data_IF_943935711324
#
_entry.id   IF_943935711324
#
_cell.length_a   1.000
_cell.length_b   1.000
_cell.length_c   1.000
_cell.angle_alpha   90.00
_cell.angle_beta   90.00
_cell.angle_gamma   90.00
#
_symmetry.space_group_name_H-M   'P 1'
#
loop_
_entity.id
_entity.type
_entity.pdbx_description
1 polymer ?
#
# COMPACT_ATOMS: atom_id res chain seq x y z
N UNK A 1 -10.78 -6.52 -0.65
CA UNK A 1 -11.05 -6.39 1.02
C UNK A 1 -12.18 -7.27 1.13
N UNK A 2 -13.40 -7.82 0.50
CA UNK A 2 -14.71 -9.05 1.32
C UNK A 2 -14.00 -10.83 1.18
N UNK A 3 -12.56 -10.76 0.22
CA UNK A 3 -12.28 -12.02 0.54
C UNK A 3 -11.41 -11.82 1.76
N UNK A 4 -11.10 -10.76 2.25
CA UNK A 4 -10.24 -11.44 3.64
C UNK A 4 -10.77 -10.99 4.82
N UNK A 5 -12.09 -10.38 4.54
CA UNK A 5 -13.19 -9.87 5.56
C UNK A 5 -14.24 -11.91 5.88
N UNK A 6 -13.62 -12.78 4.98
CA UNK A 6 -14.36 -13.84 4.90
C UNK A 6 -13.44 -15.15 5.31
N UNK A 7 -11.95 -14.29 5.71
CA UNK A 7 -11.04 -15.05 6.02
C UNK A 7 -10.37 -15.71 4.65
N UNK A 8 -10.68 -15.46 3.26
CA UNK A 8 -9.92 -16.05 2.11
C UNK A 8 -8.47 -15.11 1.59
N UNK A 9 -7.93 -15.16 2.96
CA UNK A 9 -6.45 -14.75 2.52
C UNK A 9 -5.50 -14.97 1.37
N UNK A 10 -6.00 -16.46 0.89
CA UNK A 10 -5.07 -17.00 -0.47
C UNK A 10 -6.03 -15.60 -1.87
N UNK A 11 -6.92 -15.45 -2.06
CA UNK A 11 -8.03 -14.68 -3.05
C UNK A 11 -7.42 -13.01 -2.66
N UNK A 12 -7.30 -12.89 -1.02
CA UNK A 12 -6.78 -11.45 -0.72
C UNK A 12 -5.90 -11.40 -1.60
N UNK A 13 -4.90 -11.81 -0.97
CA UNK A 13 -3.01 -11.42 -1.17
C UNK A 13 -3.10 -11.40 -2.62
N UNK A 14 -3.56 -12.35 -3.03
CA UNK A 14 -3.21 -12.27 -4.62
C UNK A 14 -3.92 -11.00 -5.01
N UNK A 15 -5.18 -10.43 -4.82
CA UNK A 15 -5.65 -9.34 -5.48
C UNK A 15 -5.07 -8.04 -4.96
N UNK A 16 -5.17 -7.94 -3.51
CA UNK A 16 -4.42 -6.84 -2.78
C UNK A 16 -3.42 -6.19 -3.12
N UNK A 17 -2.17 -7.30 -3.19
CA UNK A 17 -1.20 -6.74 -3.43
C UNK A 17 -1.21 -6.08 -4.39
N UNK A 18 -0.73 -6.33 -5.50
CA UNK A 18 -0.95 -5.92 -6.92
C UNK A 18 -2.10 -4.22 -6.96
N UNK A 19 -2.55 -4.56 -6.46
CA UNK A 19 -3.78 -3.04 -6.29
C UNK A 19 -3.14 -2.11 -5.26
N UNK A 20 -2.16 -2.35 -3.90
CA UNK A 20 -1.40 -1.28 -3.20
C UNK A 20 -0.45 -0.86 -3.94
N UNK A 21 0.06 -2.03 -4.87
CA UNK A 21 1.33 -1.74 -5.45
C UNK A 21 0.93 0.01 -7.27
N UNK A 22 0.16 -0.58 -7.40
CA UNK A 22 -0.54 0.29 -8.29
C UNK A 22 -1.24 1.50 -8.02
N UNK A 23 -1.86 1.82 -6.82
CA UNK A 23 -1.97 3.16 -5.69
C UNK A 23 -0.88 3.62 -5.29
N UNK A 24 -0.14 2.92 -5.23
CA UNK A 24 1.35 4.15 -4.73
C UNK A 24 1.89 4.78 -5.67
N UNK A 25 1.97 3.75 -7.07
CA UNK A 25 2.15 4.41 -8.11
C UNK A 25 1.15 5.75 -8.53
N UNK A 26 -0.09 5.41 -8.55
CA UNK A 26 -1.19 6.30 -8.59
C UNK A 26 -0.67 7.90 -8.13
N UNK A 27 -0.72 7.38 -6.99
CA UNK A 27 -0.38 8.72 -5.70
C UNK A 27 0.92 9.97 -5.74
N UNK A 28 1.79 8.35 -6.34
CA UNK A 28 2.88 9.16 -7.07
C UNK A 28 2.88 10.18 -8.15
N UNK A 29 2.18 9.77 -8.87
CA UNK A 29 1.99 10.52 -10.54
C UNK A 29 1.08 12.16 -10.36
N UNK A 30 0.11 11.41 -9.26
CA UNK A 30 -0.60 12.48 -8.76
C UNK A 30 -0.06 13.79 -8.19
N UNK A 31 1.51 13.70 -7.80
CA UNK A 31 2.37 14.40 -7.18
C UNK A 31 3.44 14.89 -8.60
N UNK A 32 2.64 14.92 -9.58
CA UNK A 32 3.97 15.05 -10.67
C UNK A 32 4.99 14.22 -10.58
N UNK A 33 5.38 12.74 -9.85
CA UNK A 33 6.17 12.17 -9.82
C UNK A 33 6.12 11.11 -10.76
N UNK A 34 7.01 10.72 -12.03
CA UNK A 34 7.08 9.81 -12.74
C UNK A 34 7.70 8.60 -12.81
N UNK A 35 6.79 7.88 -12.40
CA UNK A 35 6.82 6.07 -11.65
C UNK A 35 7.24 5.62 -12.70
N UNK A 36 7.42 6.07 -14.19
CA UNK A 36 7.58 5.22 -15.16
C UNK A 36 9.41 6.00 -16.07
N UNK A 37 9.69 4.85 -16.51
CA UNK A 37 10.92 4.91 -17.28
C UNK A 37 10.61 4.63 -19.07
N UNK A 38 11.40 5.57 -19.81
CA UNK A 38 11.74 5.04 -20.96
C UNK A 38 12.92 4.25 -21.19
N UNK A 39 12.71 3.10 -21.26
CA UNK A 39 14.17 2.25 -21.54
C UNK A 39 15.00 2.49 -23.22
N UNK A 40 16.09 1.90 -23.04
CA UNK A 40 16.78 2.45 -24.26
C UNK A 40 15.67 2.36 -25.16
N UNK A 41 14.92 0.95 -25.60
CA UNK A 41 14.21 1.15 -26.76
C UNK A 41 12.94 1.67 -27.20
N UNK A 42 12.62 2.93 -26.37
CA UNK A 42 11.44 3.58 -26.54
C UNK A 42 10.13 2.99 -25.57
N UNK A 43 9.99 2.10 -24.91
CA UNK A 43 9.23 1.74 -24.30
C UNK A 43 9.12 1.75 -22.73
N UNK A 44 8.15 2.30 -22.47
CA UNK A 44 7.76 2.46 -20.54
C UNK A 44 7.63 1.64 -19.90
N UNK A 45 8.55 1.17 -19.21
CA UNK A 45 8.52 0.36 -18.08
C UNK A 45 7.90 1.04 -16.88
N UNK A 46 7.24 0.99 -16.05
CA UNK A 46 6.98 1.42 -14.59
C UNK A 46 7.93 0.57 -13.66
N UNK A 47 8.33 1.28 -12.84
CA UNK A 47 9.83 1.48 -12.00
C UNK A 47 8.76 0.12 -10.73
N UNK A 48 9.59 -0.66 -10.15
CA UNK A 48 9.24 -1.81 -9.83
C UNK A 48 9.17 -1.34 -8.34
N UNK A 49 7.86 -1.75 -7.92
CA UNK A 49 7.62 -1.38 -5.88
C UNK A 49 9.16 -1.41 -4.93
N UNK A 50 9.93 -2.40 -5.36
CA UNK A 50 10.89 -2.24 -4.46
C UNK A 50 11.62 -1.09 -5.05
N UNK A 51 12.32 -0.20 -5.56
CA UNK A 51 12.56 1.01 -6.45
C UNK A 51 11.39 2.15 -6.17
N UNK A 52 10.29 2.28 -5.85
CA UNK A 52 9.38 2.88 -5.75
C UNK A 52 9.41 3.09 -4.23
N UNK A 53 9.29 2.20 -3.50
CA UNK A 53 9.58 2.80 -2.04
C UNK A 53 10.46 3.70 -1.08
N UNK A 54 11.70 3.89 -2.08
CA UNK A 54 12.96 4.34 -1.49
C UNK A 54 13.27 5.73 -2.25
N UNK A 55 12.52 5.83 -2.98
CA UNK A 55 12.36 7.47 -3.66
C UNK A 55 11.93 8.55 -2.41
N UNK A 56 13.00 9.85 -2.29
CA UNK A 56 12.51 9.98 -1.43
C UNK A 56 11.39 11.41 -1.16
N UNK A 57 10.45 11.03 -2.76
CA UNK A 57 9.38 11.66 -2.80
C UNK A 57 8.14 10.65 -2.21
N UNK A 58 8.41 9.63 -1.49
CA UNK A 58 7.09 8.94 -1.06
C UNK A 58 6.96 9.24 0.41
N UNK A 59 7.85 10.32 0.89
CA UNK A 59 7.85 11.15 2.37
C UNK A 59 6.81 11.82 2.13
N UNK A 60 6.44 12.51 1.10
CA UNK A 60 5.37 13.50 1.17
C UNK A 60 3.99 13.10 0.84
N UNK A 61 3.92 11.48 0.92
CA UNK A 61 2.50 11.09 0.53
C UNK A 61 2.30 9.69 2.01
N UNK A 62 3.43 9.41 2.57
CA UNK A 62 3.47 8.35 3.61
C UNK A 62 3.63 9.15 4.86
N UNK A 63 3.96 8.97 5.90
CA UNK A 63 4.58 9.09 7.66
C UNK A 63 5.47 7.98 7.05
N UNK A 64 6.20 8.12 8.15
CA UNK A 64 7.74 7.41 8.15
C UNK A 64 6.79 5.95 8.83
N UNK A 65 6.03 5.57 9.85
CA UNK A 65 5.79 4.44 10.30
C UNK A 65 5.03 3.48 9.26
N UNK A 66 4.33 4.45 8.78
CA UNK A 66 3.35 3.61 7.18
C UNK A 66 4.25 3.22 6.17
N UNK A 67 5.48 4.07 5.76
CA UNK A 67 6.71 3.85 5.05
C UNK A 67 7.20 3.04 5.51
N UNK A 68 7.63 2.43 6.91
CA UNK A 68 8.09 1.67 7.00
C UNK A 68 7.40 0.03 7.14
N UNK A 69 6.01 0.39 7.21
CA UNK A 69 5.32 -0.75 6.99
C UNK A 69 5.22 -1.44 5.40
N UNK A 70 5.01 -0.43 4.75
CA UNK A 70 5.30 -0.82 3.47
C UNK A 70 6.19 -1.28 3.42
N UNK A 71 7.37 -1.03 3.36
CA UNK A 71 8.37 -1.84 3.44
C UNK A 71 8.87 -2.98 3.79
N UNK A 72 8.77 -2.99 5.00
CA UNK A 72 8.67 -4.81 5.76
C UNK A 72 7.73 -5.78 5.10
N UNK A 73 6.65 -4.93 4.99
CA UNK A 73 5.59 -6.44 4.54
C UNK A 73 5.77 -6.62 3.12
N UNK A 74 5.97 -5.20 1.87
CA UNK A 74 6.21 -5.53 0.62
C UNK A 74 7.01 -6.15 -0.01
N UNK A 75 8.62 -5.19 0.30
CA UNK A 75 9.80 -5.36 -0.35
C UNK A 75 11.13 -5.77 0.19
N UNK A 76 10.88 -5.65 1.67
CA UNK A 76 12.43 -5.97 2.36
C UNK A 76 12.62 -7.52 2.31
N UNK A 77 13.61 -7.91 2.14
CA UNK A 77 13.97 -9.48 2.57
C UNK A 77 14.43 -9.71 3.89
N UNK A 78 14.50 -8.45 4.66
CA UNK A 78 14.61 -8.82 6.12
C UNK A 78 13.16 -8.47 6.86
N UNK A 79 12.27 -8.29 5.63
CA UNK A 79 11.10 -8.51 6.68
C UNK A 79 10.22 -9.49 5.77
N UNK A 80 9.04 -9.39 5.41
CA UNK A 80 8.06 -10.95 4.75
C UNK A 80 8.62 -10.66 3.29
N UNK A 81 8.71 -9.61 2.40
CA UNK A 81 9.36 -9.29 1.41
C UNK A 81 7.91 -10.06 0.44
N UNK A 82 6.78 -9.46 0.91
CA UNK A 82 5.10 -10.65 0.27
C UNK A 82 5.25 -10.01 -0.84
N UNK A 83 5.22 -9.12 -1.39
CA UNK A 83 4.74 -8.60 -2.88
C UNK A 83 5.89 -9.68 -3.79
N UNK A 84 6.87 -9.87 -3.21
CA UNK A 84 7.89 -10.68 -4.39
C UNK A 84 7.78 -12.05 -3.94
N UNK A 85 7.49 -12.71 -2.96
CA UNK A 85 7.25 -13.98 -2.57
C UNK A 85 6.06 -14.30 -3.48
N UNK A 86 4.92 -13.28 -3.33
CA UNK A 86 3.32 -13.38 -4.05
C UNK A 86 3.30 -13.63 -5.66
N UNK A 87 4.63 -12.74 -6.16
CA UNK A 87 4.96 -12.62 -7.65
C UNK A 87 5.49 -13.68 -8.46
N UNK A 88 6.13 -14.36 -7.16
CA UNK A 88 7.34 -15.41 -7.74
C UNK A 88 6.67 -16.85 -7.39
N UNK A 89 5.44 -17.00 -6.56
CA UNK A 89 4.10 -18.11 -6.40
C UNK A 89 5.46 -18.42 -4.91
N UNK A 90 6.11 -18.11 -4.27
CA UNK A 90 7.23 -18.72 -3.25
C UNK A 90 6.33 -18.43 -1.96
N UNK A 91 4.60 -18.91 -2.19
CA UNK A 91 4.08 -18.93 -0.59
C UNK A 91 3.06 -19.90 -0.63
N UNK A 92 3.67 -20.66 0.62
CA UNK A 92 2.81 -22.17 1.07
C UNK A 92 1.00 -21.84 0.95
N UNK A 93 0.22 -23.01 0.37
CA UNK A 93 -1.23 -23.28 1.27
C UNK A 93 -1.45 -22.64 3.16
N UNK A 94 -0.03 -23.44 3.36
CA UNK A 94 0.06 -22.85 4.89
C UNK A 94 -0.32 -21.72 5.25
N UNK A 95 1.09 -21.03 4.69
CA UNK A 95 1.02 -19.65 5.00
C UNK A 95 -0.13 -18.87 4.48
N UNK A 96 -1.01 -19.15 3.97
CA UNK A 96 -2.10 -17.90 3.49
C UNK A 96 -3.06 -17.95 5.03
N UNK A 97 -3.01 -19.09 5.61
CA UNK A 97 -3.77 -18.98 6.70
C UNK A 97 -3.00 -18.29 8.49
N UNK A 98 -2.06 -17.40 8.09
CA UNK A 98 -1.33 -16.81 8.82
C UNK A 98 -1.08 -15.46 9.18
N UNK A 99 -1.18 -15.17 10.77
CA UNK A 99 -1.29 -14.10 10.88
C UNK A 99 -0.82 -12.83 9.96
N UNK A 100 0.23 -13.24 8.94
CA UNK A 100 0.95 -12.10 8.14
C UNK A 100 -0.19 -12.00 7.39
N UNK A 101 -0.85 -12.54 6.58
CA UNK A 101 -1.80 -12.51 5.45
C UNK A 101 -3.09 -11.77 5.91
N UNK A 102 -3.48 -11.94 7.38
CA UNK A 102 -4.62 -10.77 8.24
C UNK A 102 -3.95 -9.52 8.62
N UNK A 103 -3.07 -9.79 8.62
CA UNK A 103 -1.99 -8.14 9.24
C UNK A 103 -2.07 -7.58 7.47
N UNK A 104 -1.19 -7.81 6.62
CA UNK A 104 -1.64 -7.13 5.06
C UNK A 104 -2.80 -6.94 4.84
N UNK A 105 -4.11 -7.46 5.39
CA UNK A 105 -5.34 -7.24 4.61
C UNK A 105 -6.03 -6.37 5.65
N UNK A 106 -5.76 -6.26 7.11
CA UNK A 106 -5.98 -5.08 7.92
C UNK A 106 -4.97 -4.17 7.43
N UNK A 107 -3.82 -3.95 7.10
CA UNK A 107 -3.11 -3.01 6.91
C UNK A 107 -3.58 -2.24 5.65
N UNK A 108 -4.27 -2.86 4.63
CA UNK A 108 -4.86 -2.50 3.61
C UNK A 108 -6.18 -1.98 4.32
N UNK A 109 -6.79 -1.96 5.26
CA UNK A 109 -7.93 -1.37 5.22
C UNK A 109 -7.67 -0.13 5.72
N UNK A 110 -6.35 -0.24 6.67
CA UNK A 110 -6.00 1.08 7.10
C UNK A 110 -5.83 2.16 6.61
N UNK A 111 -4.79 1.76 5.26
CA UNK A 111 -4.51 2.59 4.63
C UNK A 111 -5.77 3.38 3.58
N UNK A 112 -6.61 2.79 3.35
CA UNK A 112 -7.82 2.90 2.67
C UNK A 112 -8.98 3.86 3.78
N UNK A 113 -9.34 3.61 5.07
CA UNK A 113 -9.94 3.96 5.92
C UNK A 113 -9.62 5.14 6.87
N UNK A 114 -8.10 4.77 7.11
CA UNK A 114 -7.21 5.95 8.10
C UNK A 114 -7.51 7.37 7.87
N UNK A 115 -7.35 7.80 6.24
CA UNK A 115 -7.33 9.07 5.59
C UNK A 115 -9.08 9.93 6.04
N UNK A 116 -9.80 8.94 5.51
CA UNK A 116 -10.88 9.11 4.94
C UNK A 116 -11.46 9.84 6.72
N UNK A 117 -11.14 9.08 7.84
CA UNK A 117 -11.70 9.41 8.98
C UNK A 117 -10.84 10.49 9.31
N UNK A 118 -9.79 10.63 9.28
CA UNK A 118 -9.10 12.06 9.72
C UNK A 118 -9.78 12.92 8.77
N UNK A 119 -9.97 13.11 7.65
CA UNK A 119 -10.78 14.13 7.24
C UNK A 119 -11.97 14.26 7.41
N UNK A 120 -12.99 13.13 8.01
CA UNK A 120 -14.09 13.24 8.37
C UNK A 120 -13.89 14.32 9.51
N UNK A 121 -13.09 14.18 10.67
CA UNK A 121 -13.27 14.39 11.95
C UNK A 121 -12.46 15.94 11.96
N UNK A 122 -11.95 16.58 11.20
CA UNK A 122 -10.72 17.36 10.58
C UNK A 122 -12.41 18.52 10.17
N UNK A 123 -13.18 18.08 9.32
CA UNK A 123 -14.62 18.88 8.96
C UNK A 123 -15.60 19.23 10.13
N UNK A 124 -16.05 18.10 10.92
CA UNK A 124 -16.58 18.21 12.34
C UNK A 124 -16.16 19.40 13.08
N UNK A 125 -15.12 19.53 13.09
CA UNK A 125 -14.35 20.10 13.74
C UNK A 125 -14.09 21.58 13.42
N UNK A 126 -14.51 21.83 12.35
CA UNK A 126 -14.41 22.80 11.88
C UNK A 126 -15.65 23.62 11.65
N UNK A 127 -17.11 22.61 12.11
CA UNK A 127 -18.34 23.06 11.51
C UNK A 127 -18.59 24.02 12.76
N UNK A 128 -17.98 22.89 14.42
CA UNK A 128 -18.62 23.20 15.25
C UNK A 128 -17.92 24.52 16.31
N UNK A 129 -16.53 24.74 15.32
CA UNK A 129 -15.83 26.38 15.74
C UNK A 129 -16.36 27.35 15.18
N UNK A 130 -17.43 27.03 13.64
CA UNK A 130 -18.04 28.42 13.57
C UNK A 130 -19.02 28.44 14.13
N UNK A 131 -19.86 27.96 14.91
CA UNK A 131 -21.06 27.55 15.88
C UNK A 131 -20.85 28.72 17.00
N UNK A 132 -19.86 28.51 17.94
CA UNK A 132 -19.64 28.74 18.72
C UNK A 132 -18.56 30.49 18.42
N UNK A 133 -18.89 31.11 17.79
CA UNK A 133 -18.37 32.65 17.88
C UNK A 133 -19.88 33.66 17.25
#
# INVERSE_FOLDING_TARGET
MFAGLTGDFFTSTHILIPQIENSIRYLMWRRGIITSGLNYSGVQNEHNLNSTLYRPEIASIFDENTLFDLKCLLVEHAGSNLRNRMAHGLISDSEFLSPLMSYMWWFTLRLCCLPILIHQQQLKQSETNTDTI
#
